data_IF_398908278371
#
_entry.id   IF_398908278371
#
_cell.length_a   1.000
_cell.length_b   1.000
_cell.length_c   1.000
_cell.angle_alpha   90.00
_cell.angle_beta   90.00
_cell.angle_gamma   90.00
#
_symmetry.space_group_name_H-M   'P 1'
#
loop_
_entity.id
_entity.type
_entity.pdbx_description
1 polymer ?
#
# COMPACT_ATOMS: atom_id res chain seq x y z
N UNK A 1 9.46 19.23 -11.78
CA UNK A 1 10.48 19.52 -10.33
C UNK A 1 10.55 18.64 -9.58
N UNK A 2 11.08 18.27 -8.67
CA UNK A 2 10.69 17.66 -7.41
C UNK A 2 10.75 18.65 -6.57
N UNK A 3 10.29 18.77 -5.48
CA UNK A 3 9.76 19.44 -4.40
C UNK A 3 10.10 19.10 -3.19
N UNK A 4 11.48 19.93 -2.68
CA UNK A 4 12.50 18.69 -1.74
C UNK A 4 11.47 19.23 0.04
N UNK A 5 10.15 18.99 0.21
CA UNK A 5 9.83 18.72 1.79
C UNK A 5 8.67 17.61 1.35
N UNK A 6 8.20 17.27 0.27
CA UNK A 6 7.26 15.90 -0.15
C UNK A 6 7.43 15.14 -1.02
N UNK A 7 7.81 13.76 -1.59
CA UNK A 7 7.71 13.44 -2.38
C UNK A 7 6.53 13.64 -3.46
N UNK A 8 6.21 14.83 -4.03
CA UNK A 8 5.49 15.46 -4.95
C UNK A 8 5.87 15.76 -6.32
N UNK A 9 5.20 14.79 -7.21
CA UNK A 9 5.81 14.73 -8.89
C UNK A 9 4.81 16.19 -9.27
N UNK A 10 5.08 16.86 -9.93
CA UNK A 10 3.84 18.21 -10.57
C UNK A 10 3.95 17.33 -11.98
N UNK A 11 2.74 17.32 -12.13
CA UNK A 11 2.05 17.11 -13.60
C UNK A 11 2.28 18.39 -14.83
N UNK A 12 3.38 18.30 -15.94
CA UNK A 12 3.61 18.87 -17.02
C UNK A 12 2.35 19.67 -17.52
N UNK A 13 1.16 19.16 -17.53
CA UNK A 13 0.39 19.78 -18.63
C UNK A 13 -1.11 20.27 -17.72
N UNK A 14 -0.63 20.16 -16.18
CA UNK A 14 -1.84 21.14 -15.45
C UNK A 14 -1.31 21.80 -14.04
N UNK A 15 -0.02 21.05 -14.35
CA UNK A 15 0.39 22.01 -12.78
C UNK A 15 0.39 21.89 -11.65
N UNK A 16 -0.64 20.74 -11.13
CA UNK A 16 -0.97 19.91 -10.41
C UNK A 16 0.07 19.23 -9.66
N UNK A 17 0.09 19.43 -8.45
CA UNK A 17 1.23 18.71 -7.26
C UNK A 17 0.63 17.53 -6.92
N UNK A 18 1.11 16.06 -6.96
CA UNK A 18 0.44 14.98 -6.42
C UNK A 18 1.50 13.88 -6.24
N UNK A 19 1.72 13.37 -5.09
CA UNK A 19 2.35 12.07 -4.84
C UNK A 19 1.59 11.04 -6.03
N UNK A 20 2.73 9.99 -6.14
CA UNK A 20 3.15 9.33 -7.44
C UNK A 20 1.96 7.76 -6.51
N UNK A 21 1.75 7.95 -5.20
CA UNK A 21 0.93 6.80 -4.92
C UNK A 21 -0.84 7.40 -4.96
N UNK A 22 -1.05 8.71 -4.82
CA UNK A 22 -2.08 9.13 -4.92
C UNK A 22 -2.87 8.81 -5.50
N UNK A 23 -4.45 8.12 -5.24
CA UNK A 23 -5.36 7.28 -6.17
C UNK A 23 -4.88 5.96 -6.00
N UNK A 24 -4.06 5.37 -5.25
CA UNK A 24 -3.73 4.30 -5.22
C UNK A 24 -3.99 3.60 -4.29
N UNK A 25 -3.49 2.02 -3.80
CA UNK A 25 -3.70 1.46 -2.96
C UNK A 25 -2.61 2.09 -1.85
N UNK A 26 -1.71 2.34 -2.80
CA UNK A 26 -0.58 2.60 -1.47
C UNK A 26 -0.76 4.05 -0.90
N UNK A 27 -1.94 5.11 -1.56
CA UNK A 27 -1.96 6.37 -0.78
C UNK A 27 -2.10 6.57 0.40
N UNK A 28 -1.41 7.46 1.05
CA UNK A 28 -1.41 7.84 2.63
C UNK A 28 -0.85 6.52 3.62
N UNK A 29 0.41 5.98 2.73
CA UNK A 29 0.51 4.35 3.59
C UNK A 29 2.04 5.29 4.36
N UNK A 30 2.54 4.66 5.75
CA UNK A 30 3.79 4.94 5.74
C UNK A 30 4.46 3.34 5.75
N UNK A 31 3.63 2.73 5.13
CA UNK A 31 4.50 1.25 4.54
C UNK A 31 5.29 1.66 3.55
N UNK A 32 6.99 1.19 3.31
CA UNK A 32 7.35 1.21 2.15
C UNK A 32 7.06 0.69 1.12
N UNK A 33 7.08 0.68 -0.30
CA UNK A 33 6.42 0.24 -1.59
C UNK A 33 7.05 -1.04 -1.78
N UNK A 34 7.78 -1.48 -0.92
CA UNK A 34 8.32 -2.91 -0.96
C UNK A 34 7.40 -3.92 -0.32
N UNK A 35 7.18 -3.29 0.85
CA UNK A 35 6.62 -4.01 1.73
C UNK A 35 4.90 -4.54 1.15
N UNK A 36 4.24 -3.53 0.54
CA UNK A 36 2.94 -3.54 -0.35
C UNK A 36 3.14 -4.42 -1.28
N UNK A 37 4.33 -4.62 -1.71
CA UNK A 37 4.12 -5.62 -2.78
C UNK A 37 4.76 -6.98 -2.00
N UNK A 38 5.53 -6.99 -1.12
CA UNK A 38 5.13 -8.63 -0.36
C UNK A 38 3.90 -9.09 -0.21
N UNK A 39 3.22 -7.75 0.46
CA UNK A 39 1.90 -7.93 1.06
C UNK A 39 0.90 -8.41 -0.41
N UNK A 40 0.84 -8.04 -1.30
CA UNK A 40 0.15 -8.55 -2.96
C UNK A 40 0.61 -9.94 -3.06
N UNK A 41 1.98 -10.04 -3.05
CA UNK A 41 2.00 -11.09 -3.68
C UNK A 41 1.86 -12.75 -2.19
N UNK A 42 1.73 -12.36 -0.71
CA UNK A 42 1.25 -13.34 0.29
C UNK A 42 -0.31 -13.46 -0.44
N UNK A 43 -0.87 -12.44 -0.64
CA UNK A 43 -2.65 -12.21 -0.99
C UNK A 43 -2.60 -13.22 -1.93
N UNK A 44 -1.89 -12.79 -3.10
CA UNK A 44 -2.38 -13.68 -4.44
C UNK A 44 -2.15 -15.17 -4.03
N UNK A 45 -1.06 -15.65 -3.37
CA UNK A 45 -0.14 -16.73 -3.17
C UNK A 45 -1.02 -17.89 -2.15
N UNK A 46 -1.37 -17.02 -1.59
CA UNK A 46 -2.13 -18.20 -0.11
C UNK A 46 -3.46 -18.51 -1.13
N UNK A 47 -3.92 -20.20 -1.11
CA UNK A 47 -5.04 -20.52 -1.73
C UNK A 47 -6.19 -20.68 -0.92
N UNK A 48 -6.15 -19.67 -0.28
CA UNK A 48 -7.21 -19.02 0.52
C UNK A 48 -6.98 -17.36 1.48
N UNK A 49 -7.75 -17.34 2.03
CA UNK A 49 -7.66 -15.98 2.58
C UNK A 49 -6.45 -15.98 4.06
N UNK A 50 -5.35 -15.07 3.85
CA UNK A 50 -4.08 -14.72 4.44
C UNK A 50 -4.56 -14.23 5.88
N UNK A 51 -4.57 -15.13 7.29
CA UNK A 51 -4.99 -14.41 8.21
C UNK A 51 -3.82 -12.86 8.54
N UNK A 52 -4.70 -11.53 9.35
CA UNK A 52 -3.78 -10.46 9.57
C UNK A 52 -2.70 -10.97 10.38
N UNK A 53 -2.53 -12.22 11.54
CA UNK A 53 -1.31 -12.77 12.23
C UNK A 53 -0.29 -12.80 11.36
N UNK A 54 -0.72 -13.86 10.20
CA UNK A 54 0.48 -14.54 9.62
C UNK A 54 0.76 -13.39 8.80
N UNK A 55 0.28 -12.71 7.86
CA UNK A 55 0.83 -11.32 7.51
C UNK A 55 1.68 -10.70 8.24
N UNK A 56 0.97 -9.89 9.57
CA UNK A 56 1.83 -9.25 9.99
C UNK A 56 3.33 -10.06 10.59
N UNK A 57 3.27 -11.36 11.04
CA UNK A 57 4.87 -11.75 10.74
C UNK A 57 5.88 -11.29 9.81
N UNK A 58 4.83 -11.89 8.30
CA UNK A 58 5.78 -11.19 7.00
C UNK A 58 6.34 -10.23 6.46
N UNK A 59 4.99 -8.84 7.30
CA UNK A 59 5.93 -7.96 6.95
C UNK A 59 6.14 -7.18 7.99
N UNK A 60 6.56 -7.63 9.17
CA UNK A 60 7.13 -7.32 10.66
C UNK A 60 5.93 -5.89 11.08
N UNK A 61 5.00 -6.05 11.13
CA UNK A 61 4.05 -4.91 11.38
C UNK A 61 2.97 -5.42 12.38
N UNK A 62 2.66 -4.59 13.45
CA UNK A 62 1.70 -4.81 14.42
C UNK A 62 0.27 -5.63 14.13
N UNK A 63 0.24 -6.74 14.36
CA UNK A 63 -1.42 -7.48 14.14
C UNK A 63 -2.88 -5.96 13.58
N UNK A 64 -2.68 -5.10 14.44
CA UNK A 64 -3.97 -3.80 13.58
C UNK A 64 -3.51 -3.47 12.68
N UNK A 65 -2.14 -3.20 12.12
CA UNK A 65 -1.83 -2.49 10.84
C UNK A 65 -2.21 -3.73 10.31
N UNK A 66 -1.55 -4.76 9.96
CA UNK A 66 -1.96 -6.19 9.02
C UNK A 66 -3.42 -6.22 8.84
N UNK A 67 -4.46 -5.99 9.89
CA UNK A 67 -5.69 -6.30 9.38
C UNK A 67 -6.41 -5.28 8.72
N UNK A 68 -5.67 -3.67 9.09
CA UNK A 68 -5.74 -2.79 8.09
C UNK A 68 -5.60 -2.90 6.71
N UNK A 69 -4.35 -3.31 6.46
CA UNK A 69 -3.78 -3.33 5.26
C UNK A 69 -4.69 -4.76 4.09
N UNK A 70 -4.81 -5.72 5.03
CA UNK A 70 -5.81 -6.57 4.23
C UNK A 70 -7.35 -6.13 3.75
N UNK A 71 -7.63 -5.36 4.88
CA UNK A 71 -9.06 -4.66 4.59
C UNK A 71 -9.32 -3.46 3.20
N UNK A 72 -7.66 -2.70 3.23
CA UNK A 72 -7.77 -2.25 1.88
C UNK A 72 -7.23 -2.39 0.61
N UNK A 73 -6.46 -4.28 0.69
CA UNK A 73 -6.06 -4.74 -0.40
C UNK A 73 -7.48 -5.26 -0.83
N UNK A 74 -8.36 -6.10 -0.05
CA UNK A 74 -9.47 -6.67 -0.62
C UNK A 74 -10.75 -5.68 -1.01
N UNK A 75 -10.51 -4.70 -0.21
CA UNK A 75 -12.01 -3.46 -0.96
C UNK A 75 -11.17 -3.40 -2.23
N UNK A 76 -9.88 -3.46 -2.58
CA UNK A 76 -9.23 -3.10 -4.17
C UNK A 76 -9.79 -4.62 -4.88
N UNK A 77 -9.41 -5.33 -4.21
CA UNK A 77 -9.45 -6.80 -5.16
C UNK A 77 -10.93 -6.88 -5.64
N UNK A 78 -11.89 -6.47 -5.08
CA UNK A 78 -13.28 -6.16 -5.42
C UNK A 78 -14.06 -7.15 -4.10
N UNK A 79 -14.67 -6.50 -3.27
CA UNK A 79 -15.80 -7.87 -3.13
C UNK A 79 -16.99 -8.12 -4.25
#
# INVERSE_FOLDING_TARGET
>A
IELHCRQLTECDRCHKQASITSGTLFHSSNLPLLKWFWVLYFVDSDKGSILALRLSKFIEVNWIIARLILKKVRAAMGN
#
